data_IF_837868788189
#
_entry.id   IF_837868788189
#
_cell.length_a   1.000
_cell.length_b   1.000
_cell.length_c   1.000
_cell.angle_alpha   90.00
_cell.angle_beta   90.00
_cell.angle_gamma   90.00
#
_symmetry.space_group_name_H-M   'P 1'
#
loop_
_entity.id
_entity.type
_entity.pdbx_description
1 polymer ?
#
# COMPACT_ATOMS: atom_id res chain seq x y z
N UNK A 1 16.78 0.58 -14.06
CA UNK A 1 16.54 1.46 -13.27
C UNK A 1 17.14 2.65 -13.39
N UNK A 2 16.66 4.18 -13.50
CA UNK A 2 16.83 5.48 -13.11
C UNK A 2 17.33 6.42 -12.48
N UNK A 3 18.67 6.47 -11.91
CA UNK A 3 18.68 6.90 -10.81
C UNK A 3 18.34 6.61 -9.53
N UNK A 4 17.18 7.18 -8.96
CA UNK A 4 17.07 6.56 -7.60
C UNK A 4 15.54 5.87 -7.79
N UNK A 5 14.90 5.36 -8.89
CA UNK A 5 13.92 4.88 -8.96
C UNK A 5 13.79 3.35 -10.00
N UNK A 6 13.36 2.42 -9.69
CA UNK A 6 13.96 1.22 -9.97
C UNK A 6 12.42 0.90 -10.19
N UNK A 7 12.13 -0.43 -11.13
CA UNK A 7 11.37 -1.59 -11.59
C UNK A 7 11.64 -2.29 -11.41
N UNK A 8 11.24 -3.62 -11.05
CA UNK A 8 11.44 -4.95 -10.52
C UNK A 8 9.95 -6.29 -10.43
N UNK A 9 10.26 -7.16 -10.89
CA UNK A 9 9.53 -8.28 -10.85
C UNK A 9 9.71 -9.34 -9.78
N UNK A 10 9.36 -9.88 -8.58
CA UNK A 10 9.85 -10.57 -7.21
C UNK A 10 8.58 -11.29 -6.93
N UNK A 11 9.09 -12.31 -6.31
CA UNK A 11 7.96 -12.99 -5.39
C UNK A 11 8.64 -13.08 -4.03
N UNK A 12 9.34 -12.20 -3.43
CA UNK A 12 9.94 -12.52 -2.58
C UNK A 12 8.91 -11.58 -1.41
N UNK A 13 8.91 -11.64 -0.20
CA UNK A 13 8.09 -11.52 0.80
C UNK A 13 8.57 -9.98 1.59
N UNK A 14 7.49 -9.54 1.60
CA UNK A 14 7.39 -7.76 2.14
C UNK A 14 7.62 -7.63 3.25
N UNK A 15 7.80 -6.52 4.10
CA UNK A 15 7.89 -6.04 4.94
C UNK A 15 7.24 -4.48 5.46
N UNK A 16 5.89 -4.25 5.89
CA UNK A 16 5.52 -2.66 5.49
C UNK A 16 4.69 -2.42 7.04
N UNK A 17 6.07 -1.97 7.59
CA UNK A 17 5.21 -1.66 9.30
C UNK A 17 6.61 -1.58 9.90
N UNK A 18 6.63 -0.79 11.34
CA UNK A 18 7.48 -0.80 11.97
C UNK A 18 8.37 -1.47 13.21
N UNK A 19 7.16 -2.59 13.32
CA UNK A 19 7.28 -3.47 14.17
C UNK A 19 8.31 -4.44 13.80
N UNK A 20 8.93 -4.84 15.09
CA UNK A 20 10.15 -6.12 14.96
C UNK A 20 9.30 -7.71 14.59
N UNK A 21 7.70 -8.20 14.76
CA UNK A 21 7.43 -9.13 14.99
C UNK A 21 6.39 -9.44 14.06
N UNK A 22 5.88 -7.92 13.75
CA UNK A 22 4.19 -8.12 12.85
C UNK A 22 4.28 -6.80 12.61
N UNK A 23 3.31 -6.73 11.25
CA UNK A 23 3.19 -5.22 10.94
C UNK A 23 2.00 -5.88 10.83
N UNK A 24 0.97 -4.73 10.20
CA UNK A 24 -0.63 -4.66 10.14
C UNK A 24 -1.06 -4.92 9.38
N UNK A 25 -0.33 -4.72 7.93
CA UNK A 25 -1.06 -4.89 6.77
C UNK A 25 0.28 -5.86 5.42
N UNK A 26 1.40 -6.28 6.37
CA UNK A 26 2.24 -6.61 5.45
C UNK A 26 3.36 -7.52 6.17
N UNK A 27 3.31 -8.59 6.48
CA UNK A 27 4.27 -9.47 7.13
C UNK A 27 5.44 -10.37 6.33
N UNK A 28 6.58 -11.03 6.58
CA UNK A 28 6.96 -12.26 6.48
C UNK A 28 6.76 -13.64 6.75
N UNK A 29 5.06 -13.51 6.87
CA UNK A 29 4.90 -14.89 7.76
C UNK A 29 4.00 -16.04 6.76
N UNK A 30 4.27 -15.38 5.33
CA UNK A 30 3.66 -16.08 4.12
C UNK A 30 4.49 -16.50 3.18
N UNK A 31 4.26 -17.20 2.51
CA UNK A 31 5.25 -17.54 1.38
C UNK A 31 4.74 -15.91 0.03
N UNK A 32 6.00 -15.53 -0.45
CA UNK A 32 5.90 -14.37 -0.95
C UNK A 32 4.80 -14.67 -2.31
N UNK A 33 4.22 -14.09 -2.72
CA UNK A 33 3.59 -13.80 -4.16
C UNK A 33 4.49 -13.31 -5.25
N UNK A 34 4.28 -13.72 -6.63
CA UNK A 34 4.51 -12.87 -7.79
C UNK A 34 4.18 -11.54 -7.77
N UNK A 35 5.12 -10.56 -8.05
CA UNK A 35 4.18 -8.79 -7.84
C UNK A 35 5.30 -7.97 -8.95
N UNK A 36 4.98 -7.24 -9.24
CA UNK A 36 5.88 -5.97 -10.12
C UNK A 36 5.90 -4.93 -9.05
N UNK A 37 6.90 -4.07 -8.62
CA UNK A 37 7.19 -3.35 -7.67
C UNK A 37 7.65 -1.85 -8.60
N UNK A 38 7.60 -0.77 -8.43
CA UNK A 38 7.58 0.18 -9.08
C UNK A 38 8.28 1.62 -7.88
N UNK A 39 9.17 1.66 -8.08
CA UNK A 39 9.91 2.65 -6.35
C UNK A 39 11.20 3.33 -6.48
N UNK A 40 11.23 3.50 -5.26
CA UNK A 40 13.11 3.87 -4.98
C UNK A 40 13.44 2.85 -4.28
N UNK A 41 14.85 2.79 -5.24
CA UNK A 41 15.62 1.69 -4.97
C UNK A 41 16.18 1.13 -3.35
N UNK A 42 16.43 3.08 -3.06
CA UNK A 42 16.83 3.66 -1.64
C UNK A 42 16.51 4.51 -1.28
N UNK A 43 16.14 4.60 -0.05
CA UNK A 43 15.50 5.88 0.50
C UNK A 43 16.21 7.48 -0.20
N UNK A 44 15.46 8.38 -0.76
CA UNK A 44 16.25 9.46 -1.40
C UNK A 44 16.29 10.24 -0.39
N UNK A 45 17.24 10.98 0.10
CA UNK A 45 17.35 12.01 1.02
C UNK A 45 17.49 13.40 0.05
N UNK A 46 16.49 13.99 0.80
CA UNK A 46 16.31 15.62 0.37
C UNK A 46 16.83 16.41 1.49
N UNK A 47 18.22 17.35 1.74
CA UNK A 47 18.14 17.95 2.89
C UNK A 47 18.07 16.80 4.22
N UNK A 48 17.58 17.43 5.00
CA UNK A 48 17.15 16.59 6.21
C UNK A 48 15.93 15.30 6.34
N UNK A 49 15.42 15.26 5.11
CA UNK A 49 14.17 14.50 4.66
C UNK A 49 14.12 12.87 3.88
N UNK A 50 14.17 11.84 4.23
CA UNK A 50 14.48 10.69 3.57
C UNK A 50 13.24 10.38 3.00
N UNK A 51 12.99 9.86 1.70
CA UNK A 51 11.79 9.47 1.10
C UNK A 51 11.79 8.58 0.77
N UNK A 52 10.59 7.26 0.73
CA UNK A 52 10.65 6.22 -0.22
C UNK A 52 9.53 6.28 -0.17
N UNK A 53 9.00 5.55 -1.58
CA UNK A 53 8.11 5.13 -2.21
C UNK A 53 7.68 4.04 -2.58
N UNK A 54 6.96 3.39 -3.00
CA UNK A 54 6.63 1.89 -3.59
C UNK A 54 5.52 1.48 -4.15
N UNK A 55 4.99 1.31 -5.32
CA UNK A 55 4.12 0.52 -6.21
C UNK A 55 3.69 -0.87 -6.01
N UNK A 56 2.91 -1.54 -5.87
CA UNK A 56 3.37 -2.94 -6.01
C UNK A 56 1.74 -3.35 -6.09
N UNK A 57 1.60 -4.31 -7.90
CA UNK A 57 0.85 -4.81 -8.33
C UNK A 57 1.01 -6.16 -8.40
N UNK A 58 0.05 -6.86 -8.53
CA UNK A 58 -0.18 -8.83 -8.25
C UNK A 58 -1.20 -9.32 -9.20
N UNK A 59 -1.34 -9.96 -9.74
CA UNK A 59 -2.05 -10.88 -10.23
C UNK A 59 -1.98 -11.89 -8.76
N UNK A 60 -3.48 -12.36 -8.34
CA UNK A 60 -3.12 -13.74 -7.44
C UNK A 60 -3.73 -14.56 -7.74
N UNK A 61 -3.38 -15.75 -7.27
CA UNK A 61 -3.48 -17.23 -7.99
C UNK A 61 -5.20 -17.33 -8.14
N UNK A 62 -5.29 -18.41 -9.14
CA UNK A 62 -6.61 -17.80 -9.89
C UNK A 62 -7.69 -19.01 -9.72
N UNK A 63 -7.68 -19.23 -7.68
CA UNK A 63 -8.58 -20.49 -7.15
C UNK A 63 -10.05 -19.49 -7.33
N UNK A 64 -10.49 -18.53 -7.22
CA UNK A 64 -11.76 -17.73 -7.18
C UNK A 64 -11.72 -16.36 -8.28
N UNK A 65 -11.78 -16.87 -9.37
CA UNK A 65 -11.77 -15.14 -10.51
C UNK A 65 -10.05 -14.95 -10.68
N UNK A 66 -10.40 -13.55 -11.40
CA UNK A 66 -8.84 -12.74 -11.27
C UNK A 66 -8.68 -11.94 -10.22
N UNK A 67 -8.61 -12.59 -9.31
CA UNK A 67 -8.22 -11.24 -7.94
C UNK A 67 -6.71 -10.43 -8.20
N UNK A 68 -6.47 -9.47 -7.52
CA UNK A 68 -5.55 -8.52 -8.00
C UNK A 68 -5.28 -8.14 -6.59
N UNK A 69 -4.27 -7.71 -6.16
CA UNK A 69 -3.38 -7.25 -5.04
C UNK A 69 -2.51 -5.71 -5.78
N UNK A 70 -3.18 -4.93 -5.31
CA UNK A 70 -2.85 -3.60 -5.23
C UNK A 70 -2.10 -2.65 -4.14
N UNK A 71 -0.69 -1.98 -4.07
CA UNK A 71 -0.12 -1.01 -2.87
C UNK A 71 0.34 0.15 -2.92
N UNK A 72 0.61 0.84 -2.37
CA UNK A 72 1.02 1.83 -2.41
C UNK A 72 1.85 2.15 -0.93
N UNK A 73 2.96 1.98 -0.75
CA UNK A 73 3.47 2.32 0.39
C UNK A 73 4.90 3.34 0.28
N UNK A 74 4.60 4.26 1.47
CA UNK A 74 5.53 5.34 1.65
C UNK A 74 5.77 5.66 2.84
N UNK A 75 7.22 6.27 2.78
CA UNK A 75 7.90 6.82 4.33
C UNK A 75 8.69 7.75 4.12
N UNK A 76 8.44 8.78 5.26
CA UNK A 76 9.32 10.29 5.09
C UNK A 76 9.81 10.02 6.25
N UNK A 77 11.44 9.98 6.39
CA UNK A 77 12.73 10.26 7.76
C UNK A 77 12.74 11.40 7.88
N UNK A 78 12.93 11.84 9.27
CA UNK A 78 13.32 12.96 9.46
C UNK A 78 14.76 12.91 10.15
N UNK A 79 15.65 13.46 9.78
CA UNK A 79 16.84 12.98 10.14
C UNK A 79 16.99 14.31 11.52
N UNK A 80 16.41 14.01 12.48
CA UNK A 80 16.34 14.66 13.74
C UNK A 80 16.87 13.81 14.54
N UNK A 81 16.85 14.81 16.03
CA UNK A 81 17.35 14.04 17.06
C UNK A 81 16.33 14.33 18.01
N UNK A 82 15.45 13.17 18.79
CA UNK A 82 15.01 11.68 17.52
C UNK A 82 14.66 11.90 15.80
N UNK A 83 15.50 10.51 15.79
CA UNK A 83 15.16 10.41 13.97
C UNK A 83 13.58 10.41 14.23
N UNK A 84 13.01 10.87 13.25
CA UNK A 84 11.34 10.30 13.00
C UNK A 84 10.94 10.05 11.94
N UNK A 85 10.37 8.71 12.02
CA UNK A 85 9.97 8.10 10.93
C UNK A 85 8.41 7.93 10.82
N UNK A 86 7.55 8.63 9.39
CA UNK A 86 6.08 8.19 8.87
C UNK A 86 6.25 7.61 8.29
N UNK A 87 5.21 6.51 8.21
CA UNK A 87 4.91 5.74 7.02
C UNK A 87 3.24 5.49 7.10
N UNK A 88 3.05 5.38 5.83
CA UNK A 88 1.91 5.01 5.34
C UNK A 88 1.71 4.07 4.01
N UNK A 89 0.36 3.07 4.21
CA UNK A 89 0.54 2.67 3.28
C UNK A 89 -1.07 1.98 2.67
N UNK A 90 -1.33 2.06 1.65
CA UNK A 90 -2.93 1.62 0.74
C UNK A 90 -2.94 0.44 0.26
N UNK A 91 -3.48 -0.43 0.58
CA UNK A 91 -3.65 -1.75 0.03
C UNK A 91 -5.22 -1.89 -0.56
N UNK A 92 -4.90 -2.55 -1.65
CA UNK A 92 -6.20 -3.07 -1.92
C UNK A 92 -6.11 -4.44 -3.03
N UNK A 93 -7.30 -5.52 -2.20
CA UNK A 93 -7.73 -6.81 -2.67
C UNK A 93 -8.84 -6.34 -3.69
N UNK A 94 -8.92 -6.72 -4.74
CA UNK A 94 -9.80 -6.12 -5.62
C UNK A 94 -9.96 -7.54 -6.88
N UNK A 95 -11.08 -7.59 -7.80
CA UNK A 95 -11.65 -8.65 -8.64
C UNK A 95 -11.96 -10.05 -7.53
N UNK A 96 -12.22 -10.82 -8.74
CA UNK A 96 -12.15 -12.06 -8.21
C UNK A 96 -13.81 -12.08 -7.58
N UNK A 97 -14.70 -11.51 -7.38
CA UNK A 97 -16.02 -11.56 -7.31
C UNK A 97 -17.44 -11.48 -8.67
N UNK A 98 -18.05 -12.27 -8.86
CA UNK A 98 -18.85 -11.67 -10.03
C UNK A 98 -19.36 -10.70 -9.47
N UNK A 99 -19.27 -10.01 -10.08
CA UNK A 99 -19.56 -8.43 -10.59
C UNK A 99 -20.49 -8.00 -11.66
N UNK A 100 -21.43 -7.44 -11.90
CA UNK A 100 -22.13 -7.39 -13.16
C UNK A 100 -21.25 -6.41 -13.98
N UNK A 101 -20.03 -5.98 -13.37
CA UNK A 101 -19.31 -4.94 -13.79
C UNK A 101 -18.11 -5.12 -14.23
N UNK A 102 -17.93 -4.51 -15.78
CA UNK A 102 -15.97 -5.09 -15.80
C UNK A 102 -15.47 -4.44 -15.22
N UNK A 103 -15.02 -4.98 -14.25
CA UNK A 103 -13.42 -4.36 -13.09
C UNK A 103 -12.61 -5.31 -13.99
N UNK A 104 -11.16 -4.04 -14.56
CA UNK A 104 -10.46 -4.41 -15.51
C UNK A 104 -9.07 -4.64 -14.69
N UNK A 105 -7.72 -5.11 -15.48
CA UNK A 105 -6.69 -5.32 -14.68
C UNK A 105 -6.37 -3.93 -14.31
N UNK A 106 -6.52 -2.93 -15.50
CA UNK A 106 -6.37 -1.44 -15.53
C UNK A 106 -6.70 -0.63 -14.69
N UNK A 107 -8.05 -0.98 -13.82
CA UNK A 107 -8.69 -0.91 -12.81
C UNK A 107 -8.16 -0.85 -11.17
N UNK A 108 -7.78 -1.97 -11.58
CA UNK A 108 -7.16 -3.13 -10.13
C UNK A 108 -5.70 -2.01 -10.12
N UNK A 109 -4.63 -1.84 -11.18
CA UNK A 109 -3.43 -1.31 -11.02
C UNK A 109 -3.61 0.10 -10.85
N UNK A 110 -4.85 0.74 -10.93
CA UNK A 110 -4.80 2.44 -10.18
C UNK A 110 -5.53 2.76 -9.58
N UNK A 111 -6.33 1.95 -8.59
CA UNK A 111 -7.17 2.36 -7.55
C UNK A 111 -6.64 2.55 -6.41
N UNK A 112 -5.42 2.70 -6.33
CA UNK A 112 -4.79 3.56 -5.43
C UNK A 112 -4.35 5.26 -5.30
N UNK A 113 -4.72 5.69 -6.38
CA UNK A 113 -4.74 6.82 -7.02
C UNK A 113 -6.00 6.91 -6.93
N UNK A 114 -6.87 6.22 -7.07
CA UNK A 114 -8.59 6.89 -7.26
C UNK A 114 -8.99 8.11 -6.43
N UNK A 115 -8.62 8.27 -5.01
CA UNK A 115 -8.92 9.68 -4.73
C UNK A 115 -7.81 10.25 -5.53
N UNK A 116 -6.98 10.39 -6.41
CA UNK A 116 -6.92 11.50 -7.47
C UNK A 116 -7.68 11.44 -8.36
N UNK A 117 -7.95 10.80 -9.04
CA UNK A 117 -8.95 9.90 -10.57
C UNK A 117 -10.52 9.54 -10.07
N UNK A 118 -10.72 9.93 -8.91
CA UNK A 118 -12.20 9.44 -9.23
C UNK A 118 -13.55 10.12 -9.35
N UNK A 119 -13.07 11.23 -9.60
CA UNK A 119 -14.14 12.43 -9.52
C UNK A 119 -14.53 12.30 -10.92
N UNK A 120 -14.06 11.73 -11.66
CA UNK A 120 -15.17 10.89 -13.02
C UNK A 120 -15.51 9.43 -13.23
N UNK A 121 -14.96 8.70 -12.31
CA UNK A 121 -16.02 7.15 -12.48
C UNK A 121 -17.07 6.72 -11.50
N UNK A 122 -16.52 7.48 -10.16
CA UNK A 122 -18.16 7.33 -9.07
C UNK A 122 -19.04 7.80 -9.71
N UNK A 123 -19.40 8.78 -10.40
CA UNK A 123 -20.35 9.79 -10.99
C UNK A 123 -21.21 8.88 -12.28
N UNK A 124 -20.59 7.73 -12.49
CA UNK A 124 -21.55 6.58 -13.68
C UNK A 124 -22.53 5.76 -13.10
N UNK A 125 -22.32 5.88 -11.90
CA UNK A 125 -22.77 4.70 -10.94
C UNK A 125 -24.30 5.21 -10.95
N UNK A 126 -25.50 3.98 -11.17
CA UNK A 126 -26.81 4.55 -10.65
C UNK A 126 -26.99 4.61 -9.35
N UNK A 127 -27.64 5.43 -8.50
CA UNK A 127 -28.17 5.70 -7.56
C UNK A 127 -28.71 4.34 -6.97
N UNK A 128 -29.45 3.66 -7.18
CA UNK A 128 -30.07 2.42 -6.76
C UNK A 128 -29.32 1.06 -6.90
N UNK A 129 -27.77 1.17 -6.90
CA UNK A 129 -26.91 -0.18 -6.98
C UNK A 129 -26.35 -0.83 -5.97
N UNK A 130 -26.56 -1.77 -5.97
CA UNK A 130 -26.19 -2.85 -4.64
C UNK A 130 -24.43 -1.86 -3.99
N UNK A 131 -24.33 -1.56 -2.86
CA UNK A 131 -22.79 -0.84 -2.52
C UNK A 131 -21.46 -1.96 -2.31
N UNK A 132 -21.86 -2.69 -2.97
CA UNK A 132 -20.79 -4.16 -3.01
C UNK A 132 -19.86 -3.53 -3.85
N UNK A 133 -18.58 -3.10 -3.20
CA UNK A 133 -17.40 -2.40 -4.11
C UNK A 133 -16.58 -3.82 -4.43
N UNK A 134 -15.95 -3.47 -5.95
CA UNK A 134 -15.26 -5.18 -6.21
C UNK A 134 -13.89 -4.86 -6.09
N UNK A 135 -13.57 -4.28 -4.59
CA UNK A 135 -12.23 -4.41 -3.96
C UNK A 135 -12.48 -3.58 -2.40
N UNK A 136 -11.72 -4.79 -1.58
CA UNK A 136 -11.28 -4.29 -0.21
C UNK A 136 -10.03 -3.23 -0.17
N UNK A 137 -10.56 -2.63 1.04
CA UNK A 137 -9.28 -1.51 0.94
C UNK A 137 -9.00 -1.71 2.59
N UNK A 138 -7.33 -2.19 2.88
CA UNK A 138 -6.75 -1.75 4.01
C UNK A 138 -5.96 -0.52 4.33
N UNK A 139 -6.11 0.14 5.07
CA UNK A 139 -4.95 1.25 5.09
C UNK A 139 -4.09 1.05 6.36
N UNK A 140 -3.01 1.19 6.70
CA UNK A 140 -2.23 1.26 7.65
C UNK A 140 -1.13 2.92 7.60
N UNK A 141 -0.93 3.37 8.66
CA UNK A 141 -0.53 4.52 9.35
C UNK A 141 0.62 3.85 10.29
N UNK A 142 2.18 4.22 10.57
CA UNK A 142 2.94 4.28 11.58
C UNK A 142 3.84 5.34 11.74
N UNK A 143 3.98 5.62 13.17
CA UNK A 143 5.11 6.93 13.39
C UNK A 143 6.41 5.64 14.33
N UNK A 144 7.32 6.21 14.51
CA UNK A 144 8.53 5.92 14.40
C UNK A 144 9.73 6.64 15.21
N UNK A 145 10.15 6.69 16.69
CA UNK A 145 11.03 7.39 17.01
C UNK A 145 12.37 6.55 17.42
N UNK A 146 13.34 6.90 16.79
CA UNK A 146 14.44 6.34 17.23
C UNK A 146 15.13 7.01 17.67
N UNK A 147 16.05 6.99 18.62
CA UNK A 147 17.31 7.92 19.50
C UNK A 147 18.75 6.70 19.78
N UNK A 148 19.42 6.69 18.69
CA UNK A 148 20.80 6.45 18.72
C UNK A 148 21.72 6.26 20.11
N UNK A 149 21.51 7.52 20.67
CA UNK A 149 22.40 7.31 21.63
C UNK A 149 21.97 6.24 22.91
N UNK A 150 20.85 6.15 23.06
CA UNK A 150 20.30 5.58 24.08
C UNK A 150 19.55 4.47 23.39
N UNK A 151 19.73 4.10 22.25
CA UNK A 151 19.57 2.45 22.02
C UNK A 151 17.80 2.04 22.36
N UNK A 152 17.37 3.04 22.23
CA UNK A 152 15.46 2.73 22.33
C UNK A 152 15.14 3.21 20.85
N UNK A 153 14.22 2.43 20.90
CA UNK A 153 13.06 2.40 19.39
C UNK A 153 11.88 2.75 19.90
N UNK A 154 10.61 3.65 19.95
CA UNK A 154 9.15 3.78 20.00
C UNK A 154 8.37 3.85 18.97
N UNK A 155 7.68 3.04 18.55
CA UNK A 155 7.06 2.81 17.08
C UNK A 155 5.50 2.84 17.90
N UNK A 156 4.47 3.07 17.28
CA UNK A 156 2.91 2.81 17.04
C UNK A 156 2.41 2.78 15.56
N UNK A 157 1.83 2.09 15.42
CA UNK A 157 0.84 1.38 13.89
C UNK A 157 -0.65 1.23 14.32
N UNK A 158 -1.27 1.63 13.36
CA UNK A 158 -2.31 2.17 13.28
C UNK A 158 -3.02 1.61 11.98
N UNK A 159 -4.44 0.60 12.24
CA UNK A 159 -5.01 0.21 10.69
C UNK A 159 -6.31 0.26 10.74
N UNK A 160 -6.55 0.59 9.25
CA UNK A 160 -8.38 0.87 9.11
C UNK A 160 -8.66 -0.20 7.72
N UNK A 161 -9.56 -1.06 8.39
CA UNK A 161 -10.20 -1.54 7.09
C UNK A 161 -11.50 -0.89 6.38
N UNK A 162 -12.05 -1.00 5.23
CA UNK A 162 -13.10 -0.49 4.25
C UNK A 162 -13.33 0.62 4.95
N UNK A 163 -13.10 1.81 4.41
CA UNK A 163 -13.46 3.23 4.67
C UNK A 163 -14.68 4.11 4.75
N UNK A 164 -15.48 3.13 3.94
CA UNK A 164 -16.93 3.77 2.97
C UNK A 164 -17.56 3.57 3.85
N UNK A 165 -17.77 3.85 5.31
CA UNK A 165 -18.55 4.41 6.12
C UNK A 165 -19.11 5.52 6.01
N UNK A 166 -20.42 5.89 5.33
CA UNK A 166 -21.11 7.27 5.53
C UNK A 166 -21.09 7.58 6.85
N UNK A 167 -20.44 8.92 6.97
CA UNK A 167 -20.43 9.99 8.42
C UNK A 167 -21.65 11.04 7.67
#
# INVERSE_FOLDING_TARGET
HYKYIGVGYSNANMWWGPGLHSALTMTNNTTGFPHLMIGTLNEKRIRNIGVNVRYVFSTLDKTIGDPYFTALVWTLRFYTDPLITIGLSRNYLSGGLPTDRPFTKMDAALIVFEQLLVDTKIKEYPPDWDPHDPWDELMSGFLMLDFPLSKLRFYAEFGTNDHRQNF
#
